data_IF_888749505448
#
_entry.id   IF_888749505448
#
_cell.length_a   1.000
_cell.length_b   1.000
_cell.length_c   1.000
_cell.angle_alpha   90.00
_cell.angle_beta   90.00
_cell.angle_gamma   90.00
#
_symmetry.space_group_name_H-M   'P 1'
#
loop_
_entity.id
_entity.type
_entity.pdbx_description
1 polymer ?
#
# COMPACT_ATOMS: atom_id res chain seq x y z
N UNK A 1 -9.74 25.27 3.56
CA UNK A 1 -8.90 24.41 4.80
C UNK A 1 -8.06 25.44 6.05
N UNK A 2 -8.50 25.59 6.85
CA UNK A 2 -7.56 26.28 8.00
C UNK A 2 -6.60 25.58 7.96
N UNK A 3 -5.26 26.12 8.04
CA UNK A 3 -3.97 25.65 7.71
C UNK A 3 -3.43 25.27 9.30
N UNK A 4 -3.43 24.45 10.01
CA UNK A 4 -3.13 23.97 11.31
C UNK A 4 -1.51 24.03 11.17
N UNK A 5 -0.93 25.23 11.97
CA UNK A 5 0.69 25.10 11.12
C UNK A 5 1.67 24.85 12.06
N UNK A 6 0.76 23.86 13.29
CA UNK A 6 1.87 22.59 14.06
C UNK A 6 1.18 21.22 13.84
N UNK A 7 -0.02 21.44 13.02
CA UNK A 7 -0.47 19.89 12.78
C UNK A 7 0.09 19.74 11.51
N UNK A 8 0.74 18.11 11.18
CA UNK A 8 1.37 17.34 10.24
C UNK A 8 0.25 16.67 9.31
N UNK A 9 -0.76 17.46 8.93
CA UNK A 9 -1.42 16.78 8.03
C UNK A 9 -1.38 15.53 7.21
N UNK A 10 -1.57 14.50 6.94
CA UNK A 10 -1.50 13.81 5.41
C UNK A 10 -2.66 13.31 5.12
N UNK A 11 -2.90 13.22 3.96
CA UNK A 11 -3.75 11.79 3.42
C UNK A 11 -3.93 10.54 3.97
N UNK A 12 -4.84 9.47 3.68
CA UNK A 12 -4.39 8.37 4.54
C UNK A 12 -3.89 7.59 2.67
N UNK A 13 -2.56 6.57 3.42
CA UNK A 13 -1.87 5.89 2.51
C UNK A 13 -3.04 4.82 1.77
N UNK A 14 -3.59 4.00 2.03
CA UNK A 14 -4.44 3.07 2.17
C UNK A 14 -5.34 3.61 1.20
N UNK A 15 -5.79 5.07 0.78
CA UNK A 15 -6.79 5.77 0.14
C UNK A 15 -6.21 6.19 -1.17
N UNK A 16 -4.81 7.03 -0.58
CA UNK A 16 -3.98 6.46 -1.71
C UNK A 16 -3.62 5.77 -2.68
N UNK A 17 -3.15 4.39 -2.48
CA UNK A 17 -2.71 3.01 -3.08
C UNK A 17 -4.43 3.07 -3.84
N UNK A 18 -5.80 2.83 -2.96
CA UNK A 18 -6.89 2.33 -3.88
C UNK A 18 -7.02 3.79 -4.75
N UNK A 19 -6.60 4.69 -4.80
CA UNK A 19 -6.68 5.93 -5.99
C UNK A 19 -5.79 5.28 -6.97
N UNK A 20 -4.55 4.75 -6.95
CA UNK A 20 -3.65 4.10 -7.71
C UNK A 20 -4.36 2.99 -8.59
N UNK A 21 -4.83 2.14 -7.49
CA UNK A 21 -5.23 0.90 -8.66
C UNK A 21 -6.89 1.78 -9.43
N UNK A 22 -7.68 2.97 -8.81
CA UNK A 22 -8.61 3.36 -9.14
C UNK A 22 -8.07 3.75 -11.01
N UNK A 23 -7.06 4.52 -10.96
CA UNK A 23 -6.55 5.24 -12.04
C UNK A 23 -5.38 4.45 -12.70
N UNK A 24 -5.12 2.90 -12.71
CA UNK A 24 -5.05 2.10 -13.46
C UNK A 24 -6.52 1.55 -14.39
N UNK A 25 -7.53 1.42 -14.01
CA UNK A 25 -9.19 0.57 -14.31
C UNK A 25 -9.21 1.99 -15.21
N UNK A 26 -9.07 3.06 -15.08
CA UNK A 26 -9.39 4.40 -15.52
C UNK A 26 -8.41 4.58 -16.78
N UNK A 27 -6.87 4.57 -16.90
CA UNK A 27 -6.07 4.92 -17.94
C UNK A 27 -5.44 4.05 -18.74
N UNK A 28 -5.66 2.91 -17.89
CA UNK A 28 -4.62 1.68 -18.59
C UNK A 28 -5.87 0.58 -19.14
N UNK A 29 -5.79 0.73 -20.22
CA UNK A 29 -7.43 -0.16 -21.61
C UNK A 29 -7.03 -1.48 -21.18
N UNK A 30 -5.68 -1.98 -21.00
CA UNK A 30 -5.34 -3.16 -20.76
C UNK A 30 -6.80 -3.83 -19.28
N UNK A 31 -6.18 -3.12 -18.38
CA UNK A 31 -7.12 -2.80 -16.52
C UNK A 31 -8.52 -3.00 -17.13
N UNK A 32 -9.12 -1.84 -17.57
CA UNK A 32 -9.98 -1.26 -18.15
C UNK A 32 -10.78 -2.47 -18.45
N UNK A 33 -10.87 -3.13 -19.34
CA UNK A 33 -11.14 -4.12 -20.33
C UNK A 33 -11.17 -5.52 -19.63
N UNK A 34 -10.15 -5.75 -19.28
CA UNK A 34 -9.82 -7.26 -18.22
C UNK A 34 -10.87 -6.90 -16.72
N UNK A 35 -10.80 -6.04 -16.71
CA UNK A 35 -11.33 -5.91 -14.84
C UNK A 35 -13.21 -6.06 -15.25
N UNK A 36 -13.78 -4.93 -16.61
CA UNK A 36 -15.27 -5.18 -16.81
C UNK A 36 -15.35 -6.37 -17.29
N UNK A 37 -14.22 -7.62 -18.12
CA UNK A 37 -14.56 -8.84 -18.11
C UNK A 37 -14.72 -9.65 -17.11
N UNK A 38 -13.74 -9.57 -16.08
CA UNK A 38 -14.16 -10.30 -15.03
C UNK A 38 -14.85 -10.04 -14.15
N UNK A 39 -15.47 -8.92 -13.85
CA UNK A 39 -16.82 -8.23 -13.32
C UNK A 39 -18.27 -8.92 -13.89
N UNK A 40 -18.10 -9.67 -15.02
CA UNK A 40 -18.73 -10.43 -16.06
C UNK A 40 -19.15 -11.59 -15.86
N UNK A 41 -17.80 -12.32 -15.83
CA UNK A 41 -17.85 -13.42 -15.08
C UNK A 41 -18.18 -13.79 -13.78
N UNK A 42 -17.45 -13.36 -12.72
CA UNK A 42 -18.24 -13.37 -11.87
C UNK A 42 -19.84 -12.89 -11.48
N UNK A 43 -20.06 -12.13 -11.71
CA UNK A 43 -21.44 -12.04 -11.69
C UNK A 43 -22.60 -12.66 -12.24
N UNK A 44 -21.74 -13.73 -13.46
CA UNK A 44 -22.29 -14.28 -14.27
C UNK A 44 -22.68 -16.12 -13.26
N UNK A 45 -21.71 -16.48 -12.90
CA UNK A 45 -21.21 -17.77 -12.55
C UNK A 45 -21.40 -17.52 -11.02
N UNK A 46 -21.25 -16.93 -9.95
CA UNK A 46 -21.60 -16.21 -8.89
C UNK A 46 -22.80 -17.00 -8.34
N UNK A 47 -22.90 -17.73 -7.27
CA UNK A 47 -23.88 -18.18 -6.60
C UNK A 47 -24.61 -19.47 -7.31
N UNK A 48 -23.85 -20.24 -8.51
CA UNK A 48 -24.41 -21.14 -8.75
C UNK A 48 -23.77 -22.47 -8.18
N UNK A 49 -25.05 -23.66 -8.51
CA UNK A 49 -24.32 -24.70 -7.93
C UNK A 49 -22.89 -25.65 -8.96
N UNK A 50 -23.20 -25.32 -10.00
CA UNK A 50 -21.68 -25.71 -10.95
C UNK A 50 -20.98 -25.13 -10.29
N UNK A 51 -20.57 -24.22 -10.53
CA UNK A 51 -19.64 -23.30 -10.31
C UNK A 51 -18.62 -24.14 -8.62
N UNK A 52 -19.72 -24.39 -7.66
CA UNK A 52 -18.90 -24.76 -6.59
C UNK A 52 -18.76 -26.42 -6.99
N UNK A 53 -18.94 -27.34 -7.49
CA UNK A 53 -19.13 -28.62 -7.95
C UNK A 53 -17.51 -28.54 -8.74
N UNK A 54 -17.12 -27.48 -9.24
CA UNK A 54 -16.06 -27.31 -10.34
C UNK A 54 -14.94 -25.96 -9.47
N UNK A 55 -15.03 -26.06 -8.73
CA UNK A 55 -14.18 -24.95 -8.12
C UNK A 55 -13.50 -25.57 -6.58
N UNK A 56 -14.31 -26.64 -6.29
CA UNK A 56 -14.15 -27.02 -5.11
C UNK A 56 -14.52 -26.89 -3.85
N UNK A 57 -15.76 -25.91 -3.79
CA UNK A 57 -16.09 -24.97 -2.98
C UNK A 57 -15.39 -23.55 -2.67
N UNK A 58 -14.46 -23.14 -3.84
CA UNK A 58 -13.03 -21.95 -3.70
C UNK A 58 -13.99 -20.95 -3.90
N UNK A 59 -14.40 -19.98 -3.34
CA UNK A 59 -14.80 -18.34 -3.51
C UNK A 59 -14.25 -17.57 -4.80
N UNK A 60 -15.17 -17.07 -5.58
CA UNK A 60 -14.29 -16.50 -6.70
C UNK A 60 -14.38 -14.94 -5.80
N UNK A 61 -14.46 -14.58 -4.81
CA UNK A 61 -14.48 -12.78 -4.60
C UNK A 61 -14.20 -12.93 -3.11
N UNK A 62 -13.11 -11.96 -3.14
CA UNK A 62 -12.28 -12.22 -2.00
C UNK A 62 -12.13 -10.76 -1.64
N UNK A 63 -13.27 -10.22 -0.71
CA UNK A 63 -13.39 -8.64 0.06
C UNK A 63 -11.62 -8.76 0.44
N UNK A 64 -10.92 -7.34 -0.17
CA UNK A 64 -10.08 -6.35 0.48
C UNK A 64 -11.07 -5.12 1.36
N UNK A 65 -10.15 -4.45 1.42
CA UNK A 65 -10.09 -2.97 2.32
C UNK A 65 -11.11 -2.45 1.68
N UNK A 66 -10.45 -2.92 0.23
CA UNK A 66 -10.97 -1.26 -0.51
C UNK A 66 -11.65 -1.82 -2.08
N UNK A 67 -12.48 -1.28 -2.56
CA UNK A 67 -13.52 -2.26 -3.78
C UNK A 67 -12.49 -2.16 -4.69
N UNK A 68 -11.11 -1.19 -5.38
CA UNK A 68 -10.66 -1.21 -6.39
C UNK A 68 -9.45 -2.48 -5.86
N UNK A 69 -9.06 -2.63 -4.76
CA UNK A 69 -8.21 -4.17 -4.32
C UNK A 69 -9.22 -5.37 -4.33
N UNK A 70 -10.18 -5.09 -4.01
CA UNK A 70 -11.00 -6.45 -4.19
C UNK A 70 -11.20 -7.05 -5.56
N UNK A 71 -11.07 -6.14 -6.76
CA UNK A 71 -11.23 -6.06 -8.06
C UNK A 71 -10.07 -7.01 -8.51
N UNK A 72 -8.79 -6.18 -8.11
CA UNK A 72 -7.91 -6.94 -8.42
C UNK A 72 -7.63 -8.63 -8.00
N UNK A 73 -7.95 -8.83 -6.50
CA UNK A 73 -7.91 -9.94 -5.77
C UNK A 73 -9.18 -10.56 -6.44
N UNK A 74 -10.50 -10.60 -7.00
CA UNK A 74 -10.91 -11.27 -7.76
C UNK A 74 -10.71 -11.72 -9.36
N UNK A 75 -9.78 -10.72 -9.58
CA UNK A 75 -8.77 -10.91 -10.97
C UNK A 75 -8.03 -12.85 -10.86
N UNK A 76 -7.49 -12.09 -9.37
CA UNK A 76 -6.28 -13.83 -9.03
C UNK A 76 -7.16 -14.44 -8.79
N UNK A 77 -8.06 -14.56 -8.09
CA UNK A 77 -8.87 -15.70 -7.94
C UNK A 77 -9.75 -16.65 -9.02
N UNK A 78 -9.95 -15.47 -10.19
CA UNK A 78 -10.52 -16.28 -11.37
C UNK A 78 -9.15 -16.73 -11.82
N UNK A 79 -7.98 -16.29 -12.40
CA UNK A 79 -6.72 -16.83 -12.51
C UNK A 79 -6.41 -18.23 -11.76
N UNK A 80 -6.56 -18.80 -10.63
CA UNK A 80 -6.05 -19.40 -10.15
C UNK A 80 -7.20 -20.88 -9.96
N UNK A 81 -8.61 -20.61 -10.39
CA UNK A 81 -9.33 -21.37 -10.77
C UNK A 81 -9.32 -21.09 -12.21
N UNK A 82 -8.54 -21.02 -13.16
CA UNK A 82 -8.59 -21.07 -14.72
C UNK A 82 -8.91 -22.44 -15.07
N UNK A 83 -8.35 -23.07 -14.60
CA UNK A 83 -8.15 -24.69 -15.65
C UNK A 83 -9.57 -25.25 -15.14
N UNK A 84 -10.01 -24.78 -13.44
CA UNK A 84 -11.17 -25.53 -13.10
C UNK A 84 -12.49 -24.95 -14.37
N UNK A 85 -12.45 -24.24 -14.34
CA UNK A 85 -13.54 -22.47 -15.06
C UNK A 85 -13.57 -23.38 -16.72
N UNK A 86 -12.13 -23.61 -17.27
CA UNK A 86 -12.29 -24.15 -18.83
C UNK A 86 -12.71 -25.58 -18.81
N UNK A 87 -12.61 -26.76 -17.62
CA UNK A 87 -13.15 -27.46 -17.67
C UNK A 87 -15.08 -27.61 -17.65
N UNK A 88 -15.11 -26.72 -16.78
CA UNK A 88 -16.81 -26.21 -16.65
C UNK A 88 -16.97 -25.79 -18.07
N UNK A 89 -17.00 -25.11 -18.55
CA UNK A 89 -16.88 -24.78 -19.60
C UNK A 89 -17.39 -25.53 -20.80
N UNK A 90 -16.24 -26.38 -21.15
CA UNK A 90 -16.26 -27.66 -21.89
C UNK A 90 -17.16 -28.66 -21.64
N UNK A 91 -17.79 -28.91 -20.66
CA UNK A 91 -18.30 -30.13 -20.04
C UNK A 91 -19.87 -30.04 -20.80
N UNK A 92 -20.35 -30.77 -20.75
CA UNK A 92 -22.07 -31.53 -21.67
C UNK A 92 -22.64 -31.07 -20.61
N UNK A 93 -22.69 -30.80 -19.49
CA UNK A 93 -23.62 -30.29 -18.42
C UNK A 93 -23.27 -29.03 -18.16
N UNK A 94 -22.59 -28.04 -19.02
CA UNK A 94 -22.98 -26.94 -19.25
C UNK A 94 -23.36 -26.61 -20.49
N UNK A 95 -22.76 -27.06 -21.34
CA UNK A 95 -23.33 -27.06 -23.06
C UNK A 95 -24.75 -27.09 -22.60
N UNK A 96 -25.75 -28.17 -22.55
CA UNK A 96 -26.66 -28.09 -22.49
C UNK A 96 -27.71 -27.87 -21.16
N UNK A 97 -26.56 -26.99 -20.19
CA UNK A 97 -27.83 -26.04 -19.54
C UNK A 97 -28.44 -25.18 -19.69
N UNK A 98 -29.28 -24.24 -19.05
CA UNK A 98 -30.20 -22.74 -19.59
C UNK A 98 -29.34 -22.21 -19.71
N UNK A 99 -27.91 -21.92 -19.19
CA UNK A 99 -27.22 -21.17 -19.04
C UNK A 99 -25.97 -21.44 -19.81
N UNK A 100 -25.53 -21.78 -20.11
CA UNK A 100 -24.65 -22.23 -21.58
C UNK A 100 -25.31 -21.77 -22.48
N UNK A 101 -26.64 -22.28 -22.94
CA UNK A 101 -27.20 -22.27 -23.91
C UNK A 101 -27.70 -20.71 -24.68
N UNK A 102 -27.79 -19.81 -22.86
CA UNK A 102 -28.29 -18.49 -23.16
C UNK A 102 -27.07 -17.72 -23.78
N UNK A 103 -27.23 -16.72 -24.77
CA UNK A 103 -26.28 -15.61 -25.69
C UNK A 103 -25.68 -14.92 -24.40
N UNK A 104 -25.77 -14.57 -23.24
CA UNK A 104 -24.96 -14.20 -22.34
C UNK A 104 -23.81 -15.51 -21.60
N UNK A 105 -24.34 -16.63 -22.00
CA UNK A 105 -23.34 -17.97 -21.23
C UNK A 105 -22.54 -18.24 -22.21
N UNK A 106 -22.71 -17.47 -23.46
CA UNK A 106 -21.96 -18.09 -25.20
C UNK A 106 -20.48 -16.89 -24.87
N UNK A 107 -21.06 -15.78 -24.37
CA UNK A 107 -20.04 -14.70 -24.40
C UNK A 107 -19.48 -14.91 -23.53
N UNK A 108 -19.84 -15.23 -22.47
CA UNK A 108 -18.38 -15.76 -21.01
C UNK A 108 -17.86 -16.85 -21.85
N UNK A 109 -18.53 -18.09 -21.95
CA UNK A 109 -17.77 -18.60 -22.72
C UNK A 109 -16.66 -18.92 -23.58
N UNK A 110 -16.65 -17.49 -24.42
CA UNK A 110 -15.64 -17.03 -25.88
C UNK A 110 -15.01 -16.14 -24.84
N UNK A 111 -15.10 -15.74 -23.54
CA UNK A 111 -14.10 -15.18 -23.07
C UNK A 111 -13.26 -16.02 -21.75
N UNK A 112 -13.58 -16.89 -21.43
CA UNK A 112 -13.06 -17.92 -20.30
C UNK A 112 -11.86 -18.68 -21.75
N UNK A 113 -12.47 -18.60 -22.46
CA UNK A 113 -11.55 -19.92 -23.62
C UNK A 113 -10.68 -18.81 -24.66
N UNK A 114 -11.06 -17.08 -24.52
CA UNK A 114 -10.08 -16.39 -25.44
C UNK A 114 -8.64 -16.80 -24.40
N UNK A 115 -7.14 -16.84 -25.66
CA UNK A 115 -6.05 -16.92 -24.40
C UNK A 115 -6.09 -15.37 -23.91
N UNK A 116 -6.31 -14.91 -24.88
CA UNK A 116 -5.68 -13.53 -24.49
C UNK A 116 -6.36 -12.31 -23.21
N UNK A 117 -7.45 -12.89 -23.05
CA UNK A 117 -7.81 -12.31 -22.02
C UNK A 117 -6.96 -13.11 -20.60
N UNK A 118 -6.50 -13.90 -20.85
CA UNK A 118 -5.73 -14.43 -19.66
C UNK A 118 -4.43 -14.14 -19.68
N UNK A 119 -4.06 -13.59 -20.60
CA UNK A 119 -2.79 -12.77 -20.80
C UNK A 119 -2.87 -11.59 -20.21
N UNK A 120 -3.75 -11.08 -20.58
CA UNK A 120 -4.16 -9.26 -20.02
C UNK A 120 -4.77 -9.68 -18.42
N UNK A 121 -5.07 -10.93 -17.96
CA UNK A 121 -5.36 -10.97 -16.33
C UNK A 121 -4.03 -10.69 -16.00
N UNK A 122 -3.00 -12.13 -16.15
CA UNK A 122 -1.45 -12.05 -15.53
C UNK A 122 -1.04 -10.68 -16.11
N UNK A 123 -1.05 -9.79 -17.21
CA UNK A 123 -0.57 -8.29 -16.59
C UNK A 123 -1.07 -7.23 -15.63
N UNK A 124 -2.49 -7.44 -15.87
CA UNK A 124 -2.79 -6.73 -14.47
C UNK A 124 -2.06 -7.02 -13.42
N UNK A 125 -1.98 -8.57 -13.19
CA UNK A 125 -1.90 -8.81 -11.35
C UNK A 125 -0.33 -8.71 -11.06
N UNK A 126 0.34 -8.36 -12.33
CA UNK A 126 1.88 -8.44 -12.44
C UNK A 126 2.28 -7.12 -11.83
N UNK A 127 1.06 -6.06 -12.33
CA UNK A 127 1.43 -4.49 -11.97
C UNK A 127 0.75 -4.01 -10.29
N UNK A 128 -0.49 -4.83 -9.82
CA UNK A 128 -1.31 -4.45 -9.03
C UNK A 128 -0.87 -5.20 -7.76
N UNK A 129 0.16 -6.74 -7.90
CA UNK A 129 0.09 -7.50 -6.68
C UNK A 129 1.76 -7.15 -6.04
N UNK A 130 2.48 -5.87 -6.34
CA UNK A 130 3.36 -5.59 -5.61
C UNK A 130 3.01 -4.28 -4.65
N UNK A 131 1.80 -3.38 -5.34
CA UNK A 131 1.05 -2.50 -4.75
C UNK A 131 0.26 -3.31 -3.62
N UNK A 132 -0.34 -4.38 -4.06
CA UNK A 132 -1.29 -4.98 -3.04
C UNK A 132 -0.02 -5.75 -1.70
N UNK A 133 1.29 -5.92 -1.80
CA UNK A 133 1.52 -5.92 -0.56
C UNK A 133 2.15 -4.67 0.60
N UNK A 134 1.98 -3.09 -0.63
CA UNK A 134 2.11 -1.89 0.39
C UNK A 134 0.78 -1.63 0.81
N UNK A 135 -0.54 -1.90 0.36
CA UNK A 135 -1.54 -2.16 1.07
C UNK A 135 -1.84 -2.73 2.08
N UNK A 136 -1.44 -4.12 1.93
CA UNK A 136 -1.52 -5.02 2.97
C UNK A 136 -0.39 -4.82 4.18
N UNK A 137 0.61 -3.85 4.47
CA UNK A 137 1.40 -3.31 5.37
C UNK A 137 0.90 -2.18 5.54
N UNK A 138 0.25 -1.32 5.13
CA UNK A 138 -0.15 0.42 5.45
C UNK A 138 -1.34 -0.18 6.60
N UNK A 139 -2.30 -1.22 5.83
CA UNK A 139 -3.05 -1.40 7.06
C UNK A 139 -3.41 -2.62 8.22
N UNK A 140 -1.57 -3.15 8.12
CA UNK A 140 -1.45 -3.59 9.07
C UNK A 140 -1.37 -3.12 10.79
N UNK A 141 -2.24 -4.07 11.31
CA UNK A 141 -2.34 -2.91 13.03
C UNK A 141 -1.04 -3.62 13.65
N UNK A 142 0.22 -4.77 13.64
CA UNK A 142 0.72 -5.80 14.30
C UNK A 142 2.28 -4.21 13.94
N UNK A 143 2.44 -4.04 12.88
CA UNK A 143 4.03 -3.29 12.56
C UNK A 143 3.34 -1.52 12.32
N UNK A 144 4.07 -0.62 12.76
CA UNK A 144 4.03 0.82 11.89
C UNK A 144 4.47 0.91 10.72
N UNK A 145 3.53 0.93 9.78
CA UNK A 145 3.55 1.11 8.28
C UNK A 145 4.39 2.04 7.81
N UNK A 146 3.81 3.42 8.77
CA UNK A 146 5.00 4.74 8.38
C UNK A 146 6.29 4.80 8.51
N UNK A 147 7.50 4.34 8.86
CA UNK A 147 8.58 3.94 8.77
C UNK A 147 9.68 3.24 7.88
N UNK A 148 8.45 2.45 7.13
CA UNK A 148 8.57 1.49 5.57
C UNK A 148 7.65 1.75 4.65
N UNK A 149 6.78 2.54 4.85
CA UNK A 149 6.24 2.93 3.20
C UNK A 149 6.97 3.47 2.09
N UNK A 150 8.05 4.18 2.41
CA UNK A 150 8.70 4.88 1.21
C UNK A 150 9.44 3.85 0.16
N UNK A 151 9.97 3.36 1.24
CA UNK A 151 10.59 2.02 0.63
C UNK A 151 10.06 1.27 0.09
N UNK A 152 8.80 0.79 0.64
CA UNK A 152 8.03 -0.17 0.42
C UNK A 152 7.38 -0.07 -1.27
N UNK A 153 7.08 1.44 -1.09
CA UNK A 153 6.49 2.21 -2.46
C UNK A 153 7.78 1.85 -3.61
N UNK A 154 8.62 2.76 -3.51
CA UNK A 154 10.57 1.92 -4.31
C UNK A 154 10.13 0.96 -4.48
N UNK A 155 9.72 -0.40 -3.73
CA UNK A 155 10.46 -1.81 -4.00
C UNK A 155 9.44 -2.25 -4.84
N UNK A 156 7.80 -1.54 -4.38
CA UNK A 156 6.42 -2.09 -5.62
C UNK A 156 6.94 -1.71 -6.99
N UNK A 157 7.24 -0.29 -7.12
CA UNK A 157 8.06 0.27 -8.76
C UNK A 157 8.79 -0.37 -9.33
N UNK A 158 10.42 -1.24 -8.35
CA UNK A 158 10.96 -1.80 -9.19
C UNK A 158 10.47 -3.39 -9.58
N UNK A 159 9.90 -4.16 -8.54
CA UNK A 159 9.30 -5.55 -8.64
C UNK A 159 8.15 -5.27 -10.16
N UNK A 160 7.65 -3.96 -10.21
CA UNK A 160 6.37 -3.99 -11.47
C UNK A 160 7.72 -4.06 -12.59
N UNK A 161 8.61 -2.89 -12.36
CA UNK A 161 9.40 -2.94 -13.63
C UNK A 161 10.04 -4.17 -13.92
N UNK A 162 10.84 -5.22 -13.02
CA UNK A 162 11.81 -6.72 -12.90
C UNK A 162 10.02 -7.25 -13.72
N UNK A 163 8.89 -7.17 -13.72
CA UNK A 163 7.62 -8.33 -13.88
C UNK A 163 7.65 -7.96 -15.11
N UNK A 164 8.10 -7.09 -15.88
CA UNK A 164 7.93 -6.97 -17.36
C UNK A 164 9.08 -6.96 -17.99
N UNK A 165 10.47 -6.67 -17.09
CA UNK A 165 11.60 -7.31 -17.93
C UNK A 165 13.23 -7.61 -16.98
N UNK A 166 12.98 -9.04 -17.56
CA UNK A 166 13.93 -9.37 -16.58
C UNK A 166 15.17 -9.27 -17.71
N UNK A 167 16.16 -7.93 -17.43
CA UNK A 167 17.41 -8.11 -16.95
C UNK A 167 17.92 -7.08 -16.57
N UNK A 168 18.73 -7.14 -15.47
CA UNK A 168 19.28 -5.99 -14.76
C UNK A 168 20.60 -6.76 -15.72
N UNK A 169 20.96 -5.92 -16.44
CA UNK A 169 22.33 -5.63 -17.23
C UNK A 169 22.70 -4.32 -17.92
N UNK A 170 23.65 -4.19 -17.98
CA UNK A 170 24.22 -2.74 -18.78
C UNK A 170 23.96 -2.88 -20.13
N UNK A 171 23.77 -2.28 -20.84
CA UNK A 171 23.28 -1.69 -21.96
C UNK A 171 22.18 -1.77 -22.89
N UNK A 172 21.45 -0.59 -22.92
CA UNK A 172 20.06 -0.18 -23.67
C UNK A 172 19.83 -0.33 -25.06
N UNK A 173 20.36 -1.38 -25.48
CA UNK A 173 19.99 -1.50 -26.72
C UNK A 173 18.80 -3.07 -27.42
N UNK A 174 17.52 -2.83 -27.58
CA UNK A 174 16.79 -3.46 -28.41
C UNK A 174 16.35 -4.62 -27.58
N UNK A 175 15.30 -4.19 -26.50
CA UNK A 175 13.95 -5.61 -26.14
C UNK A 175 12.64 -4.64 -25.92
N UNK A 176 11.81 -5.24 -26.95
CA UNK A 176 10.46 -4.72 -26.77
C UNK A 176 10.06 -5.01 -25.45
N UNK A 177 9.71 -4.05 -24.76
CA UNK A 177 9.60 -4.17 -23.10
C UNK A 177 8.14 -3.91 -23.32
N UNK A 178 7.28 -4.22 -22.64
CA UNK A 178 6.35 -3.49 -21.63
C UNK A 178 6.51 -2.50 -21.23
N UNK A 179 6.20 -1.16 -21.86
CA UNK A 179 6.12 0.16 -21.34
C UNK A 179 6.20 0.12 -19.89
N UNK A 180 6.43 -0.05 -18.68
CA UNK A 180 6.00 -0.11 -17.34
C UNK A 180 6.24 1.47 -16.56
N UNK A 181 6.44 2.37 -17.69
CA UNK A 181 6.54 3.90 -17.42
C UNK A 181 5.41 4.62 -17.31
N UNK A 182 4.13 4.06 -18.06
CA UNK A 182 2.81 4.67 -17.55
C UNK A 182 2.46 4.71 -16.83
N UNK A 183 3.17 3.07 -15.95
CA UNK A 183 2.17 2.56 -14.75
C UNK A 183 2.70 3.68 -13.69
N UNK A 184 4.36 3.57 -13.78
CA UNK A 184 4.92 4.32 -12.87
C UNK A 184 4.63 5.82 -12.91
N UNK A 185 4.23 6.59 -13.62
CA UNK A 185 3.56 7.49 -14.29
C UNK A 185 2.37 7.98 -13.33
N UNK A 186 1.52 7.23 -13.10
CA UNK A 186 0.02 6.76 -12.53
C UNK A 186 0.46 6.71 -10.82
N UNK A 187 1.48 5.96 -10.67
CA UNK A 187 2.16 5.78 -9.05
C UNK A 187 2.37 6.76 -8.32
N UNK A 188 3.56 7.75 -9.26
CA UNK A 188 4.43 8.64 -8.70
C UNK A 188 2.92 9.83 -8.89
N UNK A 189 2.14 10.38 -9.98
CA UNK A 189 1.01 11.62 -9.94
C UNK A 189 0.38 11.23 -8.30
N UNK A 190 0.12 10.08 -7.94
CA UNK A 190 -0.80 9.67 -7.07
C UNK A 190 0.22 9.65 -5.76
N UNK A 191 0.99 9.27 -5.49
CA UNK A 191 2.48 9.28 -4.49
C UNK A 191 2.43 11.15 -4.36
N UNK A 192 3.21 11.94 -5.31
CA UNK A 192 3.24 12.87 -5.45
C UNK A 192 2.33 13.69 -4.55
N UNK A 193 1.36 14.04 -4.97
CA UNK A 193 -0.01 14.42 -4.85
C UNK A 193 -0.70 14.67 -3.32
N UNK A 194 -0.33 13.31 -2.74
CA UNK A 194 -1.45 13.05 -1.79
C UNK A 194 -0.68 12.24 -0.78
N UNK A 195 0.32 11.50 -1.22
CA UNK A 195 1.15 11.13 0.18
C UNK A 195 2.57 12.01 0.43
N UNK A 196 2.42 13.09 0.59
CA UNK A 196 3.57 14.17 1.14
C UNK A 196 4.76 13.68 1.49
N UNK A 197 5.71 13.68 -0.21
CA UNK A 197 7.14 13.06 0.09
C UNK A 197 7.93 13.61 1.02
N UNK A 198 7.70 14.66 2.11
CA UNK A 198 8.44 14.97 3.07
C UNK A 198 8.68 14.61 4.29
N UNK A 199 7.37 13.95 4.91
CA UNK A 199 7.33 13.42 5.75
C UNK A 199 7.42 11.86 5.76
N UNK A 200 7.09 11.36 4.36
CA UNK A 200 7.57 10.08 4.09
C UNK A 200 8.96 9.54 3.81
N UNK A 201 10.00 10.54 3.42
CA UNK A 201 11.22 10.88 3.40
C UNK A 201 12.20 10.83 4.36
N UNK A 202 11.69 11.53 5.43
CA UNK A 202 11.66 11.80 6.88
C UNK A 202 11.60 10.92 7.70
N UNK A 203 10.74 10.33 7.41
CA UNK A 203 10.76 8.97 8.55
C UNK A 203 11.34 8.38 7.59
N UNK A 204 12.07 7.34 6.28
CA UNK A 204 12.30 6.95 5.70
C UNK A 204 14.21 6.38 6.38
N UNK A 205 14.40 8.42 6.10
CA UNK A 205 15.39 8.98 7.20
C UNK A 205 16.15 8.26 8.37
N UNK A 206 15.02 8.52 9.28
CA UNK A 206 14.76 8.11 10.53
C UNK A 206 14.89 6.86 10.91
N UNK A 207 14.54 6.01 10.18
CA UNK A 207 14.02 4.70 10.36
C UNK A 207 15.48 3.83 10.65
N UNK A 208 16.07 3.69 11.55
CA UNK A 208 17.26 2.90 11.92
C UNK A 208 17.44 1.15 11.12
N UNK A 209 16.42 0.64 10.89
CA UNK A 209 16.24 -0.33 10.25
C UNK A 209 16.38 -0.38 9.15
N UNK A 210 16.37 0.89 8.67
CA UNK A 210 16.70 1.22 6.49
C UNK A 210 17.70 2.10 6.36
N UNK A 211 18.40 2.95 7.75
CA UNK A 211 18.64 4.00 7.44
C UNK A 211 20.57 3.14 7.49
N UNK A 212 20.48 2.56 8.25
CA UNK A 212 21.64 1.78 8.08
C UNK A 212 21.94 -0.02 7.17
N UNK A 213 21.06 0.00 6.37
CA UNK A 213 21.28 -1.39 5.44
C UNK A 213 21.99 -0.77 4.28
N UNK A 214 22.42 -1.82 3.54
CA UNK A 214 23.59 -2.01 2.36
C UNK A 214 22.95 -0.38 0.71
N UNK A 215 21.75 -0.62 1.06
CA UNK A 215 20.93 0.14 -0.11
C UNK A 215 20.15 1.05 0.03
N UNK A 216 20.53 1.77 1.40
CA UNK A 216 19.85 3.22 1.89
C UNK A 216 20.50 4.20 1.18
N UNK A 217 19.03 4.77 0.72
CA UNK A 217 19.77 6.24 -0.35
C UNK A 217 19.79 7.15 -0.24
N UNK A 218 21.28 7.28 0.68
CA UNK A 218 21.79 8.44 1.42
C UNK A 218 22.09 9.30 0.78
N UNK A 219 22.68 9.34 -0.29
CA UNK A 219 22.97 10.72 -1.93
C UNK A 219 21.42 10.89 -2.46
N UNK A 220 20.19 10.40 -2.13
CA UNK A 220 18.96 10.69 -2.94
C UNK A 220 18.51 12.19 -2.52
N UNK A 221 18.52 13.17 -3.27
CA UNK A 221 18.42 14.34 -2.74
C UNK A 221 16.92 14.57 -2.33
N UNK A 222 16.30 14.00 -2.88
CA UNK A 222 14.76 13.83 -2.34
C UNK A 222 14.46 13.44 -0.85
N UNK A 223 15.14 12.79 -0.25
CA UNK A 223 14.96 12.26 0.96
C UNK A 223 15.96 12.92 1.84
N UNK A 224 16.94 13.43 1.70
CA UNK A 224 17.57 14.51 2.44
C UNK A 224 16.57 16.19 2.20
N UNK A 225 15.77 16.57 1.36
CA UNK A 225 15.02 17.66 1.25
C UNK A 225 13.99 17.69 1.57
N UNK A 226 13.35 16.09 1.81
CA UNK A 226 12.21 16.11 2.18
C UNK A 226 12.17 16.23 3.90
N UNK A 227 13.63 15.81 4.43
CA UNK A 227 13.75 15.77 6.08
C UNK A 227 13.86 17.03 6.16
N UNK A 228 14.85 17.93 5.60
CA UNK A 228 14.91 19.02 6.53
C UNK A 228 13.71 19.91 6.10
N UNK A 229 12.83 20.12 5.02
CA UNK A 229 11.26 20.67 4.70
C UNK A 229 10.10 20.33 5.94
N UNK A 230 10.69 18.41 6.48
CA UNK A 230 9.66 18.27 7.40
C UNK A 230 10.21 18.71 9.06
N UNK A 231 11.33 18.92 8.93
CA UNK A 231 12.00 19.70 9.81
C UNK A 231 11.80 21.22 9.96
N UNK A 232 11.65 21.99 8.99
CA UNK A 232 11.56 23.51 9.13
C UNK A 232 9.74 23.56 9.25
N UNK A 233 8.73 22.42 8.99
CA UNK A 233 7.24 22.60 9.17
C UNK A 233 6.91 22.24 10.59
N UNK A 234 7.67 21.28 11.28
CA UNK A 234 7.32 20.40 12.48
C UNK A 234 7.98 21.35 13.84
N UNK A 235 9.69 22.05 13.25
CA UNK A 235 10.15 22.65 14.27
C UNK A 235 10.42 24.09 13.65
N UNK A 236 9.51 25.12 14.56
CA UNK A 236 9.47 26.55 14.21
C UNK A 236 11.12 27.43 14.63
N UNK A 237 11.25 27.02 15.67
CA UNK A 237 12.55 27.21 16.48
C UNK A 237 13.78 27.24 15.25
N UNK A 238 14.85 28.14 14.68
CA UNK A 238 15.44 27.81 14.03
C UNK A 238 17.41 27.00 14.93
N UNK A 239 17.49 27.71 16.46
CA UNK A 239 18.26 27.22 16.89
C UNK A 239 17.80 25.72 17.90
N UNK A 240 16.45 25.05 17.95
CA UNK A 240 16.00 24.00 18.10
C UNK A 240 16.59 22.98 16.41
N UNK A 241 16.24 23.57 15.55
CA UNK A 241 16.51 23.04 14.25
C UNK A 241 17.99 23.00 13.99
N UNK A 242 19.16 24.07 14.38
CA UNK A 242 20.58 24.30 14.21
C UNK A 242 20.85 22.35 15.29
N UNK A 243 20.37 22.15 16.05
CA UNK A 243 20.57 21.21 17.40
C UNK A 243 20.56 20.29 16.30
N UNK A 244 19.53 19.68 15.88
CA UNK A 244 19.12 18.65 15.58
C UNK A 244 19.97 18.18 14.01
N UNK A 245 20.29 19.12 13.06
CA UNK A 245 20.81 18.99 12.66
C UNK A 245 22.30 18.77 12.62
N UNK A 246 23.13 18.95 14.06
CA UNK A 246 24.08 18.76 14.70
C UNK A 246 24.25 17.10 14.69
N UNK A 247 23.11 17.02 15.49
CA UNK A 247 22.86 15.50 16.12
C UNK A 247 22.46 14.61 15.10
N UNK A 248 22.21 14.84 13.70
CA UNK A 248 22.03 13.71 12.71
C UNK A 248 23.51 13.27 12.23
N UNK A 249 24.43 14.42 12.66
CA UNK A 249 25.67 13.41 12.18
C UNK A 249 26.01 12.60 12.76
N UNK A 250 25.83 12.26 14.40
CA UNK A 250 25.96 11.22 15.04
C UNK A 250 24.79 9.88 15.19
N UNK A 251 23.70 10.14 14.89
CA UNK A 251 22.87 9.26 14.00
C UNK A 251 23.49 8.66 12.59
N UNK A 252 23.88 9.57 12.12
CA UNK A 252 24.30 8.97 10.44
C UNK A 252 25.44 8.09 10.72
N UNK A 253 26.81 9.03 11.54
CA UNK A 253 27.90 8.24 11.28
C UNK A 253 28.26 7.08 12.85
N UNK A 254 26.84 6.40 13.13
CA UNK A 254 26.94 5.67 14.35
C UNK A 254 27.88 6.07 15.11
N UNK A 255 28.10 7.42 15.71
CA UNK A 255 28.96 7.78 17.24
C UNK A 255 28.19 7.89 18.09
N UNK A 256 29.25 7.64 18.99
CA UNK A 256 28.77 7.48 20.46
C UNK A 256 27.41 6.36 20.68
N UNK A 257 26.56 6.57 21.50
CA UNK A 257 25.57 5.60 21.89
C UNK A 257 25.11 4.96 20.60
N UNK A 258 24.93 5.49 19.28
CA UNK A 258 24.65 4.68 18.33
C UNK A 258 25.34 4.25 17.58
N UNK A 259 27.04 3.69 18.00
CA UNK A 259 28.18 2.85 17.97
C UNK A 259 28.36 1.53 18.52
N UNK A 260 27.22 1.43 19.77
CA UNK A 260 27.39 0.26 20.61
C UNK A 260 26.80 -1.28 19.97
N UNK A 261 27.42 -1.76 20.19
CA UNK A 261 26.75 -3.13 19.47
C UNK A 261 25.34 -3.61 19.80
N UNK A 262 24.97 -3.33 21.14
CA UNK A 262 24.01 -3.88 21.91
C UNK A 262 22.92 -3.04 20.83
N UNK A 263 23.44 -1.58 20.79
CA UNK A 263 21.93 -0.32 20.18
C UNK A 263 22.04 -1.17 18.89
N UNK A 264 22.99 -1.28 18.02
CA UNK A 264 22.98 -1.71 16.54
C UNK A 264 21.98 -2.80 16.04
N UNK A 265 22.11 -3.93 17.42
CA UNK A 265 21.43 -5.39 17.15
C UNK A 265 20.04 -4.85 17.50
N UNK A 266 19.74 -4.31 18.68
CA UNK A 266 18.31 -4.02 18.68
C UNK A 266 17.42 -2.93 17.62
N UNK A 267 17.79 -2.59 16.90
CA UNK A 267 17.36 -1.93 15.61
C UNK A 267 16.70 -2.59 15.02
N UNK A 268 16.85 -3.99 14.51
CA UNK A 268 15.47 -4.88 13.61
C UNK A 268 14.76 -5.43 14.57
N UNK A 269 15.00 -5.54 15.46
CA UNK A 269 14.24 -6.17 16.73
C UNK A 269 13.07 -5.07 17.02
N UNK A 270 13.43 -3.77 17.17
CA UNK A 270 12.30 -2.78 17.87
C UNK A 270 11.53 -1.97 16.66
N UNK A 271 10.57 -1.51 17.24
CA UNK A 271 9.94 -0.38 16.30
C UNK A 271 10.77 0.91 15.98
N UNK A 272 11.16 1.38 15.30
CA UNK A 272 12.07 2.45 14.82
C UNK A 272 11.56 4.06 16.28
N UNK A 273 10.21 3.94 16.14
CA UNK A 273 10.01 4.85 17.56
C UNK A 273 10.61 4.29 18.62
N UNK A 274 10.50 3.63 19.12
CA UNK A 274 10.64 2.63 20.55
C UNK A 274 12.57 2.37 20.76
N UNK A 275 13.10 2.21 19.28
CA UNK A 275 14.36 2.50 19.42
C UNK A 275 14.92 3.88 19.47
N UNK A 276 14.65 4.54 19.14
CA UNK A 276 14.23 6.23 19.70
C UNK A 276 14.44 6.47 20.73
N UNK A 277 13.59 6.41 21.86
CA UNK A 277 13.50 6.32 23.09
C UNK A 277 14.45 5.81 23.79
N UNK A 278 14.80 4.62 24.04
CA UNK A 278 16.05 4.34 24.06
C UNK A 278 17.19 5.45 24.71
N UNK A 279 17.35 6.56 24.09
CA UNK A 279 18.48 7.35 24.00
C UNK A 279 17.73 8.38 24.94
N UNK A 280 17.92 8.25 26.04
CA UNK A 280 17.35 9.05 27.01
C UNK A 280 17.69 10.45 27.14
N UNK A 281 19.46 10.98 27.11
CA UNK A 281 19.18 12.40 27.03
C UNK A 281 20.40 13.19 25.95
N UNK A 282 20.50 11.45 25.01
CA UNK A 282 21.62 11.70 24.54
C UNK A 282 20.83 12.49 22.90
N UNK A 283 21.27 13.38 22.54
CA UNK A 283 20.45 13.84 21.39
C UNK A 283 18.84 14.42 21.10
N UNK A 284 18.48 15.10 22.41
CA UNK A 284 17.33 15.34 23.12
C UNK A 284 16.98 15.69 22.11
N UNK A 285 17.05 16.74 20.94
CA UNK A 285 16.71 17.53 20.34
C UNK A 285 16.36 16.47 19.11
N UNK A 286 16.99 15.89 18.70
CA UNK A 286 17.09 14.78 17.37
C UNK A 286 16.06 13.48 18.03
N UNK A 287 15.84 13.27 18.95
CA UNK A 287 15.06 11.88 19.48
C UNK A 287 13.79 12.52 19.86
N UNK A 288 13.43 13.86 19.98
CA UNK A 288 12.10 14.14 19.98
C UNK A 288 11.52 14.37 18.62
N UNK A 289 12.18 15.07 17.79
CA UNK A 289 12.11 14.61 16.61
C UNK A 289 11.62 13.68 15.97
N UNK A 290 12.34 12.73 15.74
CA UNK A 290 12.28 11.32 15.30
C UNK A 290 11.29 10.76 15.63
N UNK A 291 11.05 10.52 17.14
CA UNK A 291 9.74 10.26 17.61
C UNK A 291 8.33 10.66 17.29
N UNK A 292 8.84 11.99 17.39
CA UNK A 292 7.20 12.66 16.84
C UNK A 292 6.98 12.12 15.22
N UNK A 293 8.12 12.26 14.61
CA UNK A 293 7.47 11.76 13.08
C UNK A 293 7.41 10.60 13.02
N UNK A 294 7.69 9.41 13.57
CA UNK A 294 8.11 8.32 13.11
C UNK A 294 6.28 7.52 13.68
N UNK A 295 5.70 8.48 14.93
CA UNK A 295 4.72 7.71 16.32
C UNK A 295 3.45 8.41 15.18
N UNK A 296 3.78 9.37 13.92
CA UNK A 296 2.11 9.79 13.29
C UNK A 296 1.77 8.48 12.81
N UNK A 297 0.53 8.10 11.88
CA UNK A 297 -0.28 6.86 11.18
C UNK A 297 -0.14 7.75 9.78
N UNK A 298 -0.26 6.42 9.06
CA UNK A 298 -0.66 6.92 7.57
C UNK A 298 -1.93 6.34 7.40
N UNK A 299 -2.65 5.36 8.30
CA UNK A 299 -3.89 4.87 7.81
C UNK A 299 -4.68 5.16 8.57
N UNK A 300 -5.82 5.94 7.69
CA UNK A 300 -7.17 6.20 8.54
C UNK A 300 -7.82 4.77 8.73
N UNK A 301 -8.01 3.30 8.42
CA UNK A 301 -8.36 2.36 7.90
C UNK A 301 -8.01 1.45 9.11
N UNK A 302 -7.38 1.73 10.43
CA UNK A 302 -6.79 0.74 11.15
C UNK A 302 -7.94 1.69 12.41
N UNK A 303 -8.52 3.01 12.38
CA UNK A 303 -9.57 3.39 12.67
C UNK A 303 -10.90 2.82 12.41
N UNK A 304 -11.22 2.85 11.28
CA UNK A 304 -12.48 2.59 10.67
C UNK A 304 -12.92 0.60 10.77
N UNK A 305 -12.30 -0.05 11.23
CA UNK A 305 -12.17 -1.25 11.82
C UNK A 305 -12.54 -1.32 13.77
N UNK A 306 -12.09 -0.80 14.60
CA UNK A 306 -12.25 -0.37 15.35
C UNK A 306 -13.48 0.00 15.40
N UNK A 307 -13.73 1.08 14.52
CA UNK A 307 -15.64 1.78 14.29
C UNK A 307 -16.70 0.84 13.71
N UNK A 308 -16.36 -0.32 12.89
CA UNK A 308 -17.01 -1.01 12.56
C UNK A 308 -17.05 -2.29 13.63
N UNK A 309 -15.85 -2.18 14.32
CA UNK A 309 -16.62 -3.55 15.43
C UNK A 309 -17.29 -2.56 16.72
N UNK A 310 -16.88 -1.39 16.46
CA UNK A 310 -18.21 -0.91 17.46
C UNK A 310 -19.59 -0.57 17.37
N UNK A 311 -19.39 -0.20 16.05
CA UNK A 311 -20.71 0.09 15.38
C UNK A 311 -21.73 -1.34 15.65
N UNK A 312 -20.99 -2.47 15.87
CA UNK A 312 -22.32 -3.63 15.88
C UNK A 312 -22.59 -3.81 17.50
N UNK A 313 -21.71 -2.94 18.24
CA UNK A 313 -22.17 -2.33 19.67
C UNK A 313 -23.16 -1.31 19.62
N UNK A 314 -22.63 -0.75 18.97
CA UNK A 314 -23.82 1.42 19.00
C UNK A 314 -25.13 0.66 18.70
N UNK A 315 -25.18 -0.07 17.37
CA UNK A 315 -26.67 -0.60 17.52
C UNK A 315 -27.60 -1.19 18.49
N UNK A 316 -26.78 -1.40 19.41
CA UNK A 316 -27.36 -1.79 21.18
C UNK A 316 -27.83 -0.92 21.75
N UNK A 317 -26.75 0.22 21.94
CA UNK A 317 -27.10 1.00 22.91
C UNK A 317 -26.50 2.99 23.02
N UNK A 318 -27.54 3.82 22.45
CA UNK A 318 -27.62 5.16 22.99
C UNK A 318 -26.51 5.83 22.10
N UNK A 319 -26.84 6.62 21.11
CA UNK A 319 -26.03 7.61 20.42
C UNK A 319 -25.72 9.06 21.34
N UNK A 320 -25.89 8.50 22.53
CA UNK A 320 -25.40 9.76 24.21
C UNK A 320 -23.94 10.31 24.10
N UNK A 321 -23.09 8.89 23.92
CA UNK A 321 -21.88 9.06 24.04
C UNK A 321 -20.44 9.51 23.65
N UNK A 322 -21.01 9.30 21.95
CA UNK A 322 -20.12 9.81 20.86
C UNK A 322 -19.69 11.75 21.14
N UNK A 323 -20.72 12.48 21.01
CA UNK A 323 -20.53 13.88 21.79
C UNK A 323 -19.75 14.10 22.89
N UNK A 324 -20.01 13.61 23.52
CA UNK A 324 -19.08 13.49 25.26
C UNK A 324 -17.66 13.32 24.94
N UNK A 325 -16.63 12.58 24.14
CA UNK A 325 -15.46 12.11 23.98
C UNK A 325 -15.08 13.46 23.04
N UNK A 326 -15.64 14.00 22.39
CA UNK A 326 -14.76 15.26 21.45
C UNK A 326 -15.39 16.25 22.58
N UNK A 327 -15.98 16.18 23.40
CA UNK A 327 -15.90 17.76 24.58
C UNK A 327 -15.15 17.38 25.38
N UNK A 328 -14.76 16.02 25.90
CA UNK A 328 -13.70 15.98 26.99
C UNK A 328 -12.36 16.52 26.43
N UNK A 329 -12.02 16.11 25.04
CA UNK A 329 -10.84 16.20 24.23
C UNK A 329 -10.89 17.39 24.17
N UNK A 330 -11.19 18.72 23.51
CA UNK A 330 -11.66 20.10 23.60
C UNK A 330 -10.94 20.97 24.42
N UNK A 331 -11.61 20.23 25.60
CA UNK A 331 -11.66 21.15 27.18
C UNK A 331 -10.56 21.29 28.29
N UNK A 332 -9.32 20.53 27.06
CA UNK A 332 -8.12 20.41 27.88
C UNK A 332 -7.25 21.47 27.36
N UNK A 333 -6.92 22.75 27.50
CA UNK A 333 -5.90 23.72 27.14
C UNK A 333 -6.17 24.39 26.33
#
# INVERSE_FOLDING_TARGET
LQTRQNLYWTPCATHCIDLIFEDFEKHLKVHQTTIKKGRRITTYIYGRSMLKKFTKGRDLIRPCMTRFATTYLTLSCLHEVKASLMTMFNSEEWKKSKFGTSQEGRKIENTILDSRYWKNVTICLKVAAPLMVVLRLVDSDIKPAMGFIYEEIDCAKERIQSNFNNIKGVNHLYTVNVNYEPIWEIIDKRWDSQLHKHLHAARYYLNPQLHYEANFRNDNHEVKHGLLDCMKRLVKDPAIRTKIIMQFLEFHYTRGLFGLDDTKECRKEMLPAKWWEMFRDHCLELKRFAIRVLSLTCSSSGCERNWNSFEMIIEVRDLFMVFKFLSLVLDLN
#
